data_IF_094478161329
#
_entry.id   IF_094478161329
#
_cell.length_a   1.000
_cell.length_b   1.000
_cell.length_c   1.000
_cell.angle_alpha   90.00
_cell.angle_beta   90.00
_cell.angle_gamma   90.00
#
_symmetry.space_group_name_H-M   'P 1'
#
loop_
_entity.id
_entity.type
_entity.pdbx_description
1 polymer ?
#
# COMPACT_ATOMS: atom_id res chain seq x y z
N UNK A 1 -11.13 -10.37 7.03
CA UNK A 1 -11.32 -8.93 7.04
C UNK A 1 -9.89 -8.46 6.71
N UNK A 2 -8.71 -8.89 7.53
CA UNK A 2 -7.17 -8.45 7.45
C UNK A 2 -6.38 -9.10 5.71
N UNK A 3 -7.31 -10.63 5.94
CA UNK A 3 -6.34 -11.48 4.70
C UNK A 3 -6.25 -10.88 2.81
N UNK A 4 -8.29 -10.14 2.92
CA UNK A 4 -8.73 -9.45 1.46
C UNK A 4 -7.90 -8.22 1.65
N UNK A 5 -7.29 -7.13 2.84
CA UNK A 5 -6.50 -5.91 2.75
C UNK A 5 -4.86 -6.41 2.38
N UNK A 6 -4.58 -7.69 2.66
CA UNK A 6 -3.43 -7.96 3.11
C UNK A 6 -3.31 -8.25 0.87
N UNK A 7 -4.29 -9.16 0.74
CA UNK A 7 -3.67 -9.03 -0.82
C UNK A 7 -3.88 -7.89 -1.77
N UNK A 8 -4.76 -7.24 -1.61
CA UNK A 8 -5.19 -5.73 -1.73
C UNK A 8 -3.98 -5.26 -1.97
N UNK A 9 -3.08 -5.17 -0.70
CA UNK A 9 -1.93 -4.22 -0.80
C UNK A 9 -0.91 -5.05 -1.40
N UNK A 10 -0.63 -6.22 -1.42
CA UNK A 10 0.68 -7.08 -2.44
C UNK A 10 -0.01 -6.88 -4.10
N UNK A 11 -0.97 -6.82 -4.26
CA UNK A 11 -1.66 -6.48 -5.56
C UNK A 11 -1.12 -5.42 -6.37
N UNK A 12 -1.15 -3.96 -4.94
CA UNK A 12 -1.19 -2.89 -5.59
C UNK A 12 0.63 -2.39 -5.23
N UNK A 13 0.72 -3.40 -4.74
CA UNK A 13 2.61 -3.31 -4.60
C UNK A 13 3.22 -3.41 -6.01
N UNK A 14 2.72 -5.04 -6.45
CA UNK A 14 3.31 -5.60 -7.96
C UNK A 14 2.84 -4.64 -9.10
N UNK A 15 1.80 -3.46 -9.15
CA UNK A 15 1.44 -2.65 -9.85
C UNK A 15 2.46 -1.46 -9.73
N UNK A 16 3.02 -1.01 -8.24
CA UNK A 16 3.81 0.40 -8.30
C UNK A 16 4.70 0.07 -8.85
N UNK A 17 5.48 -1.53 -8.84
CA UNK A 17 6.54 -1.96 -8.73
C UNK A 17 6.49 -2.19 -10.87
N UNK A 18 5.75 -2.43 -11.48
CA UNK A 18 5.64 -2.12 -12.52
C UNK A 18 5.43 -1.09 -13.69
N UNK A 19 4.89 -0.22 -13.00
CA UNK A 19 4.70 0.85 -13.50
C UNK A 19 5.68 1.69 -13.18
N UNK A 20 6.90 1.63 -12.10
CA UNK A 20 7.82 2.45 -11.73
C UNK A 20 8.52 1.98 -12.94
N UNK A 21 8.96 0.38 -13.39
CA UNK A 21 9.74 0.28 -13.81
C UNK A 21 9.34 0.46 -15.18
N UNK A 22 8.05 0.83 -16.08
CA UNK A 22 8.21 1.63 -17.11
C UNK A 22 7.84 2.76 -17.35
N UNK A 23 7.73 3.42 -16.15
CA UNK A 23 7.35 5.19 -16.24
C UNK A 23 7.98 5.76 -15.41
N UNK A 24 9.04 5.01 -15.07
CA UNK A 24 9.95 5.77 -13.42
C UNK A 24 9.35 5.94 -12.36
N UNK A 25 10.14 6.37 -11.07
CA UNK A 25 9.56 6.32 -10.15
C UNK A 25 8.73 7.78 -10.01
N UNK A 26 9.08 8.97 -10.92
CA UNK A 26 8.45 10.32 -10.39
C UNK A 26 7.65 10.51 -11.69
N UNK A 27 7.23 9.73 -12.13
CA UNK A 27 5.84 9.45 -12.79
C UNK A 27 4.49 9.81 -12.40
N UNK A 28 3.35 10.57 -12.58
CA UNK A 28 2.23 10.83 -12.08
C UNK A 28 1.47 9.52 -11.72
N UNK A 29 1.63 8.32 -12.50
CA UNK A 29 0.89 7.15 -12.35
C UNK A 29 1.65 6.60 -11.31
N UNK A 30 2.90 6.26 -10.97
CA UNK A 30 3.97 5.68 -10.39
C UNK A 30 3.71 6.52 -8.93
N UNK A 31 3.08 7.99 -9.00
CA UNK A 31 2.90 8.88 -7.51
C UNK A 31 1.63 7.97 -6.92
N UNK A 32 0.95 8.55 -7.74
CA UNK A 32 -0.16 8.29 -7.48
C UNK A 32 -0.37 6.89 -7.00
N UNK A 33 -0.07 5.83 -7.82
CA UNK A 33 -0.06 4.35 -6.85
C UNK A 33 0.51 4.03 -5.76
N UNK A 34 1.48 4.50 -5.55
CA UNK A 34 2.20 5.11 -3.76
C UNK A 34 1.78 5.71 -3.22
N UNK A 35 0.51 6.92 -3.75
CA UNK A 35 -0.10 7.39 -2.46
C UNK A 35 -1.25 6.56 -1.97
N UNK A 36 -2.10 5.66 -3.10
CA UNK A 36 -2.89 4.58 -2.86
C UNK A 36 -2.32 3.40 -2.15
N UNK A 37 -0.98 3.11 -2.47
CA UNK A 37 -0.70 1.96 -1.36
C UNK A 37 -0.34 1.89 0.38
N UNK A 38 0.65 3.12 0.56
CA UNK A 38 0.71 4.11 1.59
C UNK A 38 -0.60 4.22 2.67
N UNK A 39 -2.30 4.75 1.30
CA UNK A 39 -2.97 4.26 2.23
C UNK A 39 -3.65 3.28 2.69
N UNK A 40 -3.86 2.42 1.49
CA UNK A 40 -3.70 0.63 2.26
C UNK A 40 -3.25 0.37 3.21
N UNK A 41 -1.85 0.43 3.48
CA UNK A 41 -0.95 0.15 4.01
C UNK A 41 -1.26 0.74 5.48
N UNK A 42 -1.54 1.90 5.61
CA UNK A 42 -1.84 2.86 6.89
C UNK A 42 -3.34 2.53 7.20
N UNK A 43 -4.44 1.88 6.36
CA UNK A 43 -5.51 1.18 6.96
C UNK A 43 -5.39 -0.19 7.33
N UNK A 44 -4.28 -0.91 6.91
CA UNK A 44 -4.42 -2.30 7.79
C UNK A 44 -3.38 -1.71 8.92
N UNK A 45 -2.41 -1.37 9.06
CA UNK A 45 -1.48 -0.83 10.01
C UNK A 45 -2.76 -0.12 11.10
N UNK A 46 -4.00 0.73 10.88
CA UNK A 46 -5.10 0.89 11.80
C UNK A 46 -5.91 -0.16 12.36
N UNK A 47 -6.17 -1.43 11.65
CA UNK A 47 -6.35 -2.55 12.14
C UNK A 47 -6.00 -3.16 12.46
N UNK A 48 -4.89 -3.19 12.95
CA UNK A 48 -3.49 -3.97 13.68
C UNK A 48 -3.42 -2.92 15.37
N UNK A 49 -3.69 -1.47 15.21
CA UNK A 49 -3.47 -0.72 16.48
C UNK A 49 -4.33 -0.62 17.32
N UNK A 50 -5.63 -1.39 17.08
CA UNK A 50 -6.41 -1.36 18.16
C UNK A 50 -5.57 -2.64 18.68
N UNK A 51 -4.77 -3.50 18.67
CA UNK A 51 -3.76 -4.33 19.52
C UNK A 51 -2.82 -4.25 19.76
N UNK A 52 -2.46 -2.92 20.57
CA UNK A 52 -1.38 -2.72 21.43
C UNK A 52 -1.38 -2.00 22.42
N UNK A 53 -1.33 -1.98 23.62
CA UNK A 53 -1.17 -0.86 24.87
C UNK A 53 -0.32 -0.83 24.74
N UNK A 54 0.29 1.04 24.52
CA UNK A 54 1.16 2.08 25.05
C UNK A 54 1.43 1.40 26.43
N UNK A 55 2.76 1.10 26.37
CA UNK A 55 3.85 1.30 27.14
C UNK A 55 4.48 2.34 27.60
#
# INVERSE_FOLDING_TARGET
MKQKLEEKIEQKRKELIITAGQTGFTSKDTLKLSEELDCLINGYNSLESEYLPIE
#
